data_IF_469373867579
#
_entry.id   IF_469373867579
#
_cell.length_a   1.000
_cell.length_b   1.000
_cell.length_c   1.000
_cell.angle_alpha   90.00
_cell.angle_beta   90.00
_cell.angle_gamma   90.00
#
_symmetry.space_group_name_H-M   'P 1'
#
loop_
_entity.id
_entity.type
_entity.pdbx_description
1 polymer ?
#
# COMPACT_ATOMS: atom_id res chain seq x y z
N UNK A 1 -0.84 -15.39 -6.31
CA UNK A 1 -0.19 -14.42 -7.50
C UNK A 1 0.93 -15.26 -8.28
N UNK A 2 2.14 -15.87 -7.87
CA UNK A 2 2.81 -16.26 -8.62
C UNK A 2 2.58 -17.55 -9.50
N UNK A 3 1.94 -18.25 -8.46
CA UNK A 3 1.51 -19.34 -9.25
C UNK A 3 -0.34 -19.17 -10.26
N UNK A 4 -0.85 -18.01 -10.34
CA UNK A 4 -1.87 -17.66 -10.83
C UNK A 4 -1.18 -16.78 -12.21
N UNK A 5 -0.34 -16.21 -11.85
CA UNK A 5 0.13 -15.53 -13.10
C UNK A 5 0.27 -16.35 -13.94
N UNK A 6 1.57 -17.81 -13.53
CA UNK A 6 2.08 -18.60 -14.37
C UNK A 6 0.39 -19.49 -14.90
N UNK A 7 -0.39 -20.33 -14.38
CA UNK A 7 -1.63 -20.78 -15.02
C UNK A 7 -2.32 -19.82 -16.14
N UNK A 8 -2.14 -18.39 -15.40
CA UNK A 8 -2.91 -17.48 -16.63
C UNK A 8 -2.13 -16.93 -17.73
N UNK A 9 -1.05 -17.41 -18.11
CA UNK A 9 -0.14 -17.07 -19.31
C UNK A 9 0.16 -15.65 -19.24
N UNK A 10 0.37 -15.44 -17.95
CA UNK A 10 0.43 -13.40 -17.86
C UNK A 10 1.18 -13.28 -17.14
N UNK A 11 2.20 -13.99 -16.94
CA UNK A 11 3.98 -13.51 -15.66
C UNK A 11 4.38 -12.07 -16.39
N UNK A 12 3.89 -11.54 -17.35
CA UNK A 12 4.56 -10.04 -18.04
C UNK A 12 3.85 -9.32 -17.55
N UNK A 13 2.23 -9.43 -17.46
CA UNK A 13 1.74 -9.03 -16.50
C UNK A 13 0.99 -8.75 -14.86
N UNK A 14 2.32 -9.46 -14.71
CA UNK A 14 2.16 -9.81 -13.08
C UNK A 14 2.10 -8.47 -12.37
N UNK A 15 3.15 -7.43 -12.47
CA UNK A 15 3.61 -6.26 -11.87
C UNK A 15 1.66 -5.24 -12.35
N UNK A 16 1.59 -5.70 -13.47
CA UNK A 16 0.04 -5.04 -13.48
C UNK A 16 -1.26 -5.01 -12.97
N UNK A 17 -1.34 -6.77 -12.61
CA UNK A 17 -2.23 -7.26 -11.79
C UNK A 17 -2.53 -6.62 -10.26
N UNK A 18 -1.15 -6.96 -9.95
CA UNK A 18 -0.60 -5.79 -8.28
C UNK A 18 -0.94 -4.70 -8.17
N UNK A 19 -0.26 -3.75 -8.89
CA UNK A 19 -0.36 -2.71 -9.37
C UNK A 19 -2.34 -1.77 -10.14
N UNK A 20 -2.63 -2.97 -10.73
CA UNK A 20 -3.84 -2.21 -11.10
C UNK A 20 -5.17 -1.98 -10.09
N UNK A 21 -4.40 -2.79 -8.75
CA UNK A 21 -5.26 -2.70 -7.50
C UNK A 21 -4.99 -1.33 -6.70
N UNK A 22 -3.85 -1.13 -6.32
CA UNK A 22 -3.56 0.00 -6.22
C UNK A 22 -3.52 1.58 -6.67
N UNK A 23 -3.65 1.18 -8.15
CA UNK A 23 -3.76 2.45 -8.67
C UNK A 23 -5.81 2.77 -8.84
N UNK A 24 -6.30 2.20 -8.71
CA UNK A 24 -7.68 2.02 -8.52
C UNK A 24 -8.46 2.47 -7.58
N UNK A 25 -7.63 2.05 -6.10
CA UNK A 25 -7.63 2.30 -5.06
C UNK A 25 -7.41 3.88 -4.33
N UNK A 26 -5.95 4.22 -5.00
CA UNK A 26 -5.84 5.90 -4.96
C UNK A 26 -7.69 6.55 -5.71
N UNK A 27 -7.93 6.42 -6.76
CA UNK A 27 -8.86 6.89 -7.28
C UNK A 27 -10.08 6.97 -5.81
N UNK A 28 -10.69 5.40 -5.68
CA UNK A 28 -11.57 5.40 -4.63
C UNK A 28 -11.23 6.07 -3.66
N UNK A 29 -10.10 6.01 -2.75
CA UNK A 29 -9.98 6.77 -1.69
C UNK A 29 -10.57 8.25 -1.75
N UNK A 30 -10.38 9.04 -3.35
CA UNK A 30 -10.52 10.81 -3.29
C UNK A 30 -12.07 10.74 -3.36
N UNK A 31 -12.40 9.40 -4.46
CA UNK A 31 -14.30 9.55 -4.10
C UNK A 31 -15.02 9.20 -3.28
N UNK A 32 -14.05 8.43 -2.57
CA UNK A 32 -14.97 8.47 -1.08
C UNK A 32 -14.88 9.51 -0.78
N UNK A 33 -13.75 10.00 -0.40
CA UNK A 33 -13.96 11.79 0.66
C UNK A 33 -14.50 12.62 -0.31
N UNK A 34 -14.89 12.92 -1.07
CA UNK A 34 -16.16 13.66 -1.99
C UNK A 34 -17.47 12.96 -1.86
N UNK A 35 -17.81 11.91 -1.51
CA UNK A 35 -18.90 11.49 -1.69
C UNK A 35 -19.51 11.02 -0.51
N UNK A 36 -18.45 10.75 0.67
CA UNK A 36 -18.90 10.83 2.30
C UNK A 36 -19.12 12.05 3.04
N UNK A 37 -17.98 13.27 2.13
CA UNK A 37 -18.27 14.77 2.33
C UNK A 37 -20.09 15.28 2.00
N UNK A 38 -20.72 14.29 0.88
CA UNK A 38 -21.36 15.41 0.33
C UNK A 38 -22.71 14.23 0.75
N UNK A 39 -22.67 13.35 0.83
CA UNK A 39 -23.80 12.53 1.27
C UNK A 39 -23.62 11.09 2.34
N UNK A 40 -22.74 11.74 3.01
CA UNK A 40 -22.41 10.90 4.29
C UNK A 40 -21.61 9.10 4.09
N UNK A 41 -21.19 8.52 4.82
CA UNK A 41 -20.25 7.89 4.54
C UNK A 41 -21.11 6.07 4.43
N UNK A 42 -22.05 6.13 4.16
CA UNK A 42 -22.97 4.77 4.30
C UNK A 42 -23.07 4.27 2.78
N UNK A 43 -23.08 5.43 1.80
CA UNK A 43 -23.03 5.31 0.14
C UNK A 43 -21.69 4.73 -0.43
N UNK A 44 -20.87 5.27 0.02
CA UNK A 44 -19.25 4.69 -0.29
C UNK A 44 -18.93 3.59 0.45
N UNK A 45 -19.02 3.02 1.76
CA UNK A 45 -18.97 2.27 2.42
C UNK A 45 -19.50 0.46 1.77
N UNK A 46 -21.17 0.66 1.42
CA UNK A 46 -21.55 -0.08 0.74
C UNK A 46 -21.36 -0.40 -0.76
N UNK A 47 -21.30 0.41 -1.13
CA UNK A 47 -20.90 0.42 -2.77
C UNK A 47 -19.12 0.11 -2.59
N UNK A 48 -18.44 0.20 -2.08
CA UNK A 48 -17.42 -0.35 -1.86
C UNK A 48 -16.79 -1.69 -1.34
N UNK A 49 -17.66 -2.43 -0.58
CA UNK A 49 -17.90 -3.34 0.22
C UNK A 49 -18.61 -4.49 -0.88
N UNK A 50 -19.58 -3.61 -1.77
CA UNK A 50 -20.03 -4.96 -3.32
C UNK A 50 -19.05 -4.75 -4.52
N UNK A 51 -18.47 -3.67 -4.40
CA UNK A 51 -17.33 -4.11 -5.36
C UNK A 51 -15.94 -4.40 -5.34
N UNK A 52 -15.71 -4.49 -3.87
CA UNK A 52 -14.53 -5.55 -2.93
C UNK A 52 -14.94 -6.92 -3.37
N UNK A 53 -16.32 -7.35 -3.46
CA UNK A 53 -16.90 -8.84 -3.34
C UNK A 53 -16.79 -9.22 -4.56
N UNK A 54 -17.98 -8.00 -5.87
CA UNK A 54 -17.64 -8.35 -7.07
C UNK A 54 -16.29 -8.75 -7.57
N UNK A 55 -15.43 -7.75 -7.35
CA UNK A 55 -13.88 -7.63 -8.00
C UNK A 55 -13.24 -9.07 -7.58
N UNK A 56 -13.28 -9.74 -6.37
CA UNK A 56 -12.61 -10.88 -5.70
C UNK A 56 -13.33 -12.45 -6.59
N UNK A 57 -14.99 -11.92 -6.74
CA UNK A 57 -15.25 -13.12 -7.81
C UNK A 57 -14.83 -13.03 -9.06
N UNK A 58 -14.66 -11.99 -9.52
CA UNK A 58 -14.12 -11.99 -11.28
C UNK A 58 -12.64 -12.46 -10.92
N UNK A 59 -11.95 -12.08 -10.11
CA UNK A 59 -10.93 -12.49 -9.99
C UNK A 59 -10.43 -14.16 -9.73
N UNK A 60 -11.74 -14.66 -8.80
CA UNK A 60 -11.56 -16.29 -8.60
C UNK A 60 -12.13 -16.87 -9.78
N UNK A 61 -12.87 -16.55 -10.47
CA UNK A 61 -13.27 -16.97 -11.55
C UNK A 61 -12.59 -16.57 -13.26
N UNK A 62 -11.33 -15.91 -12.82
CA UNK A 62 -10.69 -15.41 -14.13
C UNK A 62 -10.43 -16.72 -15.11
N UNK A 63 -10.66 -16.34 -16.48
CA UNK A 63 -10.23 -17.36 -17.19
C UNK A 63 -8.88 -17.15 -17.88
N UNK A 64 -8.66 -15.77 -17.79
CA UNK A 64 -7.30 -15.25 -18.39
C UNK A 64 -6.97 -14.23 -17.90
N UNK A 65 -5.62 -13.64 -18.20
CA UNK A 65 -4.88 -12.54 -17.34
C UNK A 65 -5.73 -11.10 -17.27
N UNK A 66 -6.42 -10.46 -18.12
CA UNK A 66 -6.59 -9.56 -18.43
C UNK A 66 -8.16 -9.56 -18.07
N UNK A 67 -8.83 -10.88 -17.40
CA UNK A 67 -10.25 -10.44 -16.38
C UNK A 67 -9.65 -10.40 -15.04
N UNK A 68 -8.63 -11.14 -14.72
CA UNK A 68 -7.78 -11.13 -13.58
C UNK A 68 -7.56 -9.66 -13.00
N UNK A 69 -6.87 -9.04 -13.76
CA UNK A 69 -6.37 -7.72 -13.69
C UNK A 69 -7.86 -6.52 -13.56
N UNK A 70 -8.71 -7.13 -14.17
CA UNK A 70 -9.98 -6.43 -14.13
C UNK A 70 -10.48 -6.69 -12.90
N UNK A 71 -10.38 -8.30 -12.41
CA UNK A 71 -11.22 -8.29 -11.00
C UNK A 71 -10.49 -7.54 -10.16
N UNK A 72 -8.64 -7.64 -10.24
CA UNK A 72 -8.02 -6.59 -9.34
C UNK A 72 -8.47 -4.52 -9.29
N UNK A 73 -8.48 -4.66 -10.28
CA UNK A 73 -9.00 -3.13 -10.46
C UNK A 73 -9.96 -2.77 -10.01
N UNK A 74 -11.24 -4.13 -9.79
CA UNK A 74 -12.60 -3.55 -9.03
C UNK A 74 -12.45 -3.65 -7.71
N UNK A 75 -11.49 -5.11 -7.20
CA UNK A 75 -11.24 -4.96 -5.87
C UNK A 75 -10.36 -3.73 -5.65
N UNK A 76 -9.29 -3.22 -5.94
CA UNK A 76 -8.83 -1.72 -5.88
C UNK A 76 -9.34 -0.61 -5.40
N UNK A 77 -10.50 -0.16 -6.54
CA UNK A 77 -11.96 0.99 -6.47
C UNK A 77 -12.88 0.60 -4.99
N UNK A 78 -12.91 -0.60 -4.78
CA UNK A 78 -14.04 -1.39 -3.63
C UNK A 78 -12.82 -0.82 -2.43
N UNK A 79 -11.79 -1.35 -2.43
CA UNK A 79 -10.88 -1.08 -0.87
C UNK A 79 -11.01 0.44 -1.04
N UNK A 80 -10.28 0.94 -1.61
CA UNK A 80 -10.40 2.31 -1.50
C UNK A 80 -11.45 3.42 -1.23
N UNK A 81 -12.69 2.91 -1.87
CA UNK A 81 -14.32 3.77 -1.15
C UNK A 81 -14.55 3.28 0.31
N UNK A 82 -13.95 1.82 0.57
CA UNK A 82 -14.67 1.82 2.47
C UNK A 82 -13.02 1.67 3.27
N UNK A 83 -12.25 2.30 2.39
CA UNK A 83 -10.93 2.98 3.62
C UNK A 83 -11.23 3.70 4.05
N UNK A 84 -11.46 5.10 2.94
CA UNK A 84 -12.04 6.51 3.45
C UNK A 84 -13.61 6.51 4.27
N UNK A 85 -14.32 5.96 3.94
CA UNK A 85 -15.05 5.76 4.48
C UNK A 85 -15.41 5.54 5.65
N UNK A 86 -14.24 4.73 6.00
CA UNK A 86 -14.75 4.18 7.71
C UNK A 86 -13.70 5.18 8.38
N UNK A 87 -13.07 5.89 7.98
CA UNK A 87 -12.65 6.70 8.71
C UNK A 87 -13.57 8.17 8.79
N UNK A 88 -14.39 8.38 8.09
CA UNK A 88 -15.48 9.54 7.87
C UNK A 88 -16.36 8.38 9.06
N UNK A 89 -16.72 7.37 8.91
CA UNK A 89 -17.34 6.63 10.11
C UNK A 89 -17.40 7.22 11.63
N UNK A 90 -15.90 6.90 11.91
CA UNK A 90 -14.97 6.86 13.16
C UNK A 90 -15.45 7.94 13.33
N UNK A 91 -15.10 9.28 12.79
CA UNK A 91 -15.29 10.86 12.92
C UNK A 91 -16.66 11.08 13.59
N UNK A 92 -17.53 10.24 12.47
CA UNK A 92 -19.03 10.53 13.04
C UNK A 92 -19.99 10.02 13.87
N UNK A 93 -19.37 8.68 14.36
CA UNK A 93 -20.22 7.51 15.02
C UNK A 93 -19.47 7.28 16.43
N UNK A 94 -18.13 7.98 16.91
CA UNK A 94 -17.46 8.19 17.79
C UNK A 94 -17.27 9.47 18.49
N UNK A 95 -17.30 9.99 19.98
CA UNK A 95 -17.06 10.68 20.62
C UNK A 95 -15.65 11.29 19.96
N UNK A 96 -15.08 12.29 20.23
CA UNK A 96 -13.68 12.54 20.22
C UNK A 96 -12.62 11.91 20.70
N UNK A 97 -13.10 12.13 22.21
CA UNK A 97 -12.38 10.79 23.44
C UNK A 97 -11.96 9.82 22.83
N UNK A 98 -12.49 9.06 22.15
CA UNK A 98 -12.74 7.61 21.38
C UNK A 98 -11.81 7.69 20.17
N UNK A 99 -11.78 8.87 19.67
CA UNK A 99 -11.45 8.56 17.92
C UNK A 99 -9.95 8.10 18.20
N UNK A 100 -8.98 9.07 19.19
CA UNK A 100 -7.28 8.22 19.01
C UNK A 100 -7.83 6.67 19.34
N UNK A 101 -8.34 5.97 20.03
CA UNK A 101 -8.17 4.49 20.84
C UNK A 101 -8.80 3.55 19.74
N UNK A 102 -9.73 4.19 18.81
CA UNK A 102 -10.27 3.54 17.92
C UNK A 102 -9.34 3.51 16.75
N UNK A 103 -8.73 4.69 16.28
CA UNK A 103 -7.69 4.54 15.26
C UNK A 103 -6.54 3.61 15.21
N UNK A 104 -6.28 3.45 16.54
CA UNK A 104 -5.22 2.67 17.41
C UNK A 104 -5.90 1.17 17.34
N UNK A 105 -7.12 1.05 17.15
CA UNK A 105 -7.58 -0.05 17.16
C UNK A 105 -7.41 -0.52 15.39
N UNK A 106 -7.97 0.16 14.49
CA UNK A 106 -7.67 0.27 13.23
C UNK A 106 -6.33 -0.46 12.87
N UNK A 107 -5.33 0.55 13.15
CA UNK A 107 -3.73 -0.02 13.39
C UNK A 107 -3.59 -1.72 13.58
N UNK A 108 -4.47 -1.80 14.74
CA UNK A 108 -4.15 -3.54 15.42
C UNK A 108 -4.36 -4.03 14.46
N UNK A 109 -5.72 -3.91 13.98
CA UNK A 109 -6.45 -4.61 13.29
C UNK A 109 -5.49 -5.27 11.78
N UNK A 110 -4.47 -4.67 11.20
CA UNK A 110 -3.79 -4.83 10.11
C UNK A 110 -2.37 -5.99 11.08
N UNK A 111 -2.71 -6.06 12.19
CA UNK A 111 -0.94 -7.13 12.85
C UNK A 111 -1.56 -8.15 12.12
N UNK A 112 -3.10 -9.37 12.38
CA UNK A 112 -3.66 -10.42 12.54
C UNK A 112 -3.11 -10.74 11.16
N UNK A 113 -3.92 -10.00 9.90
CA UNK A 113 -3.65 -10.35 8.41
C UNK A 113 -2.65 -10.38 7.98
N UNK A 114 -1.29 -9.26 8.46
CA UNK A 114 -0.39 -9.66 8.10
C UNK A 114 0.23 -10.69 8.65
N UNK A 115 0.34 -11.63 9.52
CA UNK A 115 0.94 -12.84 10.04
C UNK A 115 -0.13 -14.26 9.08
N UNK A 116 -1.55 -14.16 9.64
CA UNK A 116 -2.62 -15.11 9.09
C UNK A 116 -2.14 -15.27 7.39
N UNK A 117 -2.70 -14.04 7.03
CA UNK A 117 -2.88 -14.13 5.34
C UNK A 117 -1.89 -14.61 4.49
N UNK A 118 -0.73 -14.31 4.86
CA UNK A 118 0.65 -15.39 3.67
C UNK A 118 0.24 -16.45 3.95
N UNK A 119 0.36 -16.96 5.48
CA UNK A 119 0.03 -18.49 6.07
C UNK A 119 -1.22 -19.38 5.54
N UNK A 120 -2.33 -18.62 5.42
CA UNK A 120 -3.60 -19.03 4.93
C UNK A 120 -3.84 -18.92 3.58
N UNK A 121 -3.41 -17.86 2.69
CA UNK A 121 -3.25 -17.87 1.16
C UNK A 121 -2.33 -18.94 0.37
N UNK A 122 -1.08 -19.19 1.53
CA UNK A 122 -0.26 -20.45 0.97
C UNK A 122 -0.67 -21.76 0.77
N UNK A 123 -1.35 -22.25 2.20
CA UNK A 123 -1.94 -23.47 2.40
C UNK A 123 -3.46 -23.86 1.62
N UNK A 124 -3.80 -22.64 1.47
CA UNK A 124 -5.31 -22.97 0.50
C UNK A 124 -4.84 -22.41 -1.14
N UNK A 125 -3.62 -22.01 -1.05
CA UNK A 125 -3.09 -22.07 -2.56
C UNK A 125 -2.48 -23.79 -2.78
N UNK A 126 -1.94 -24.10 -2.05
CA UNK A 126 -1.60 -25.35 -1.81
C UNK A 126 -2.43 -26.79 -2.00
N UNK A 127 -3.72 -26.60 -1.47
CA UNK A 127 -4.42 -27.84 -1.59
C UNK A 127 -5.98 -27.13 -1.75
N UNK A 128 -6.13 -26.11 -2.23
CA UNK A 128 -7.07 -26.39 -2.76
C UNK A 128 -7.33 -25.43 -4.08
N UNK A 129 -5.83 -24.60 -4.16
CA UNK A 129 -5.94 -24.03 -5.69
C UNK A 129 -6.14 -22.58 -5.56
N UNK A 130 -5.61 -21.72 -5.98
CA UNK A 130 -5.12 -20.13 -6.01
C UNK A 130 -7.02 -19.41 -6.27
N UNK A 131 -7.25 -20.11 -6.34
CA UNK A 131 -8.97 -19.29 -6.95
C UNK A 131 -9.72 -19.78 -5.75
N UNK A 132 -9.69 -20.07 -4.81
CA UNK A 132 -10.47 -20.29 -3.39
C UNK A 132 -9.55 -19.21 -2.53
N UNK A 133 -8.58 -18.55 -2.57
CA UNK A 133 -8.20 -17.53 -1.84
C UNK A 133 -9.51 -16.00 -2.49
N UNK A 134 -9.69 -16.81 -3.52
CA UNK A 134 -10.37 -15.01 -4.17
C UNK A 134 -11.65 -15.34 -3.35
N UNK A 135 -12.41 -16.33 -3.90
CA UNK A 135 -13.82 -16.65 -3.87
C UNK A 135 -14.32 -17.75 -2.40
N UNK A 136 -12.71 -17.47 -1.17
CA UNK A 136 -13.23 -17.65 0.03
C UNK A 136 -13.67 -16.29 0.96
N UNK A 137 -12.83 -15.48 0.59
CA UNK A 137 -13.36 -13.90 1.37
C UNK A 137 -14.57 -13.32 0.67
N UNK A 138 -15.29 -13.34 0.07
CA UNK A 138 -16.49 -12.90 0.46
C UNK A 138 -17.56 -13.51 1.56
N UNK A 139 -17.25 -14.70 1.62
CA UNK A 139 -17.93 -16.12 2.22
C UNK A 139 -17.49 -15.04 3.91
N UNK A 140 -16.32 -15.09 3.88
CA UNK A 140 -15.77 -14.74 5.18
C UNK A 140 -15.87 -13.70 5.92
N UNK A 141 -16.23 -12.62 4.74
CA UNK A 141 -16.84 -11.14 5.10
C UNK A 141 -18.47 -10.92 5.42
N UNK A 142 -18.79 -11.62 4.82
CA UNK A 142 -20.38 -11.94 5.34
C UNK A 142 -20.78 -11.78 6.47
N UNK A 143 -20.66 -12.71 8.00
CA UNK A 143 -20.94 -12.54 8.90
C UNK A 143 -20.49 -11.25 9.58
N UNK A 144 -18.74 -10.95 9.68
CA UNK A 144 -18.41 -9.53 10.00
C UNK A 144 -19.45 -8.40 9.13
N UNK A 145 -19.58 -8.46 8.30
CA UNK A 145 -20.52 -7.31 7.44
C UNK A 145 -22.21 -7.27 8.41
N UNK A 146 -22.54 -8.21 8.72
CA UNK A 146 -23.94 -8.67 9.33
C UNK A 146 -24.00 -7.62 10.17
N UNK A 147 -22.51 -8.06 11.25
CA UNK A 147 -23.14 -7.40 12.77
C UNK A 147 -22.49 -6.20 12.01
N UNK A 148 -21.43 -5.73 11.61
CA UNK A 148 -21.21 -4.58 11.67
C UNK A 148 -22.07 -3.13 11.43
N UNK A 149 -22.38 -3.48 9.93
CA UNK A 149 -23.03 -2.75 9.24
C UNK A 149 -24.66 -1.95 9.65
N UNK A 150 -25.58 -3.09 10.79
CA UNK A 150 -26.63 -1.74 11.17
C UNK A 150 -26.16 -1.00 12.01
N UNK A 151 -24.68 -1.14 12.83
CA UNK A 151 -24.70 -0.68 13.97
C UNK A 151 -23.61 0.75 13.14
N UNK A 152 -23.68 0.41 12.20
CA UNK A 152 -22.76 1.92 11.49
C UNK A 152 -24.02 2.80 10.64
N UNK A 153 -25.17 1.75 10.53
CA UNK A 153 -26.10 2.67 9.43
C UNK A 153 -27.17 3.62 11.22
N UNK A 154 -26.94 3.07 11.78
CA UNK A 154 -27.39 3.64 13.30
C UNK A 154 -26.61 4.72 13.38
N UNK A 155 -25.34 4.47 13.91
CA UNK A 155 -24.34 5.83 14.26
C UNK A 155 -23.62 6.73 13.24
N UNK A 156 -23.46 6.14 12.07
CA UNK A 156 -22.73 7.24 10.96
C UNK A 156 -23.89 7.56 9.44
N UNK A 157 -25.58 6.92 10.00
CA UNK A 157 -26.53 7.47 9.26
C UNK A 157 -27.26 8.60 8.87
N UNK A 158 -26.43 9.74 10.19
CA UNK A 158 -27.32 10.73 10.23
C UNK A 158 -27.15 11.73 9.59
N UNK A 159 -28.27 12.91 9.05
CA UNK A 159 -28.04 13.98 8.45
C UNK A 159 -26.57 14.42 7.88
N UNK A 160 -26.21 14.99 7.12
CA UNK A 160 -24.76 15.53 7.34
C UNK A 160 -24.54 16.62 7.81
N UNK A 161 -24.09 17.12 8.99
CA UNK A 161 -24.19 18.41 9.55
C UNK A 161 -23.53 19.63 8.15
N UNK A 162 -24.32 20.43 8.16
CA UNK A 162 -23.75 21.91 7.33
C UNK A 162 -22.57 22.22 8.15
N UNK A 163 -21.24 21.89 7.64
CA UNK A 163 -19.95 22.64 8.14
C UNK A 163 -20.16 23.88 7.65
N UNK A 164 -19.73 25.17 8.57
CA UNK A 164 -19.56 26.62 8.38
C UNK A 164 -18.36 26.38 6.94
N UNK A 165 -17.42 25.34 6.98
CA UNK A 165 -16.45 25.45 5.97
C UNK A 165 -17.04 24.84 4.44
N UNK A 166 -17.63 25.30 4.15
CA UNK A 166 -18.30 24.65 3.02
C UNK A 166 -17.51 25.39 1.72
N UNK A 167 -16.38 24.68 1.61
CA UNK A 167 -15.16 24.54 0.42
C UNK A 167 -15.96 24.35 -0.82
N UNK A 168 -15.81 25.59 -1.77
CA UNK A 168 -16.33 25.55 -2.48
C UNK A 168 -16.93 24.23 -3.33
N UNK A 169 -17.94 23.81 -3.87
CA UNK A 169 -18.16 22.50 -4.54
C UNK A 169 -17.51 22.44 -5.79
N UNK A 170 -16.47 23.62 -6.28
CA UNK A 170 -15.46 23.47 -7.47
C UNK A 170 -14.41 22.66 -7.27
N UNK A 171 -14.13 22.80 -5.73
CA UNK A 171 -12.84 22.44 -5.18
C UNK A 171 -13.05 20.62 -5.54
N UNK A 172 -13.96 19.93 -5.43
CA UNK A 172 -14.42 18.67 -5.36
C UNK A 172 -14.16 17.83 -6.47
N UNK A 173 -14.93 18.54 -7.52
CA UNK A 173 -14.66 18.48 -9.40
C UNK A 173 -13.45 18.38 -9.63
N UNK A 174 -12.42 19.15 -8.73
CA UNK A 174 -11.03 19.80 -9.03
C UNK A 174 -10.54 17.89 -8.52
N UNK A 175 -10.54 17.59 -7.68
CA UNK A 175 -10.00 16.44 -6.44
C UNK A 175 -10.24 15.82 -7.52
N UNK A 176 -11.49 15.11 -7.98
CA UNK A 176 -12.08 14.17 -8.34
C UNK A 176 -10.93 13.89 -9.77
N UNK A 177 -10.85 14.83 -10.36
CA UNK A 177 -10.20 14.94 -11.94
C UNK A 177 -8.81 15.08 -11.55
N UNK A 178 -8.27 15.64 -10.25
CA UNK A 178 -7.01 15.30 -9.97
C UNK A 178 -6.73 13.40 -9.37
N UNK A 179 -7.25 12.74 -9.12
CA UNK A 179 -7.79 11.59 -8.81
C UNK A 179 -7.66 10.85 -9.57
N UNK A 180 -8.47 10.64 -10.91
CA UNK A 180 -8.13 10.41 -12.02
C UNK A 180 -7.50 10.57 -13.00
N UNK A 181 -6.86 11.85 -12.61
CA UNK A 181 -5.55 11.96 -13.70
C UNK A 181 -4.48 11.24 -12.51
N UNK A 182 -4.61 10.92 -11.54
CA UNK A 182 -3.04 9.40 -11.01
C UNK A 182 -3.26 8.40 -11.34
N UNK A 183 -4.53 8.25 -11.38
CA UNK A 183 -5.05 6.92 -11.40
C UNK A 183 -4.71 6.51 -13.35
N UNK A 184 -5.15 7.48 -13.61
CA UNK A 184 -4.38 7.08 -15.30
C UNK A 184 -3.52 7.18 -15.76
N UNK A 185 -2.94 8.08 -15.12
CA UNK A 185 -1.09 8.80 -14.94
C UNK A 185 -0.35 7.85 -14.30
N UNK A 186 -0.84 7.04 -13.94
CA UNK A 186 0.07 5.83 -12.94
C UNK A 186 -0.29 4.54 -14.32
N UNK A 187 -1.57 4.01 -14.24
CA UNK A 187 -1.58 3.25 -15.04
C UNK A 187 -1.03 3.07 -16.64
N UNK A 188 -1.04 4.26 -16.99
CA UNK A 188 -0.14 4.73 -18.20
C UNK A 188 1.28 4.51 -17.90
N UNK A 189 1.77 4.99 -17.09
CA UNK A 189 3.09 4.90 -16.63
C UNK A 189 3.77 3.58 -16.26
N UNK A 190 2.93 2.47 -15.24
CA UNK A 190 3.21 1.24 -15.66
C UNK A 190 2.73 0.19 -16.83
N UNK A 191 1.78 0.86 -18.07
CA UNK A 191 1.77 0.15 -19.28
C UNK A 191 3.33 0.58 -19.41
N UNK A 192 3.72 1.62 -19.94
CA UNK A 192 4.76 2.49 -20.53
C UNK A 192 6.06 1.59 -19.88
N UNK A 193 6.25 1.07 -18.78
CA UNK A 193 7.02 0.62 -18.07
C UNK A 193 7.15 -1.05 -18.35
N UNK A 194 6.17 -1.61 -18.99
CA UNK A 194 6.07 -2.99 -19.41
C UNK A 194 6.67 -3.41 -20.80
N UNK A 195 6.66 -2.07 -21.55
CA UNK A 195 6.54 -2.48 -23.09
C UNK A 195 7.95 -1.32 -23.46
N UNK A 196 8.72 -2.09 -23.34
CA UNK A 196 9.95 -1.55 -23.91
C UNK A 196 9.55 -0.96 -25.19
N UNK A 197 9.26 -1.13 -26.41
CA UNK A 197 9.09 -0.24 -27.34
C UNK A 197 8.99 1.25 -27.71
N UNK A 198 10.10 1.87 -28.32
CA UNK A 198 10.00 3.24 -28.30
C UNK A 198 8.35 4.16 -28.29
N UNK A 199 7.31 3.23 -29.03
CA UNK A 199 6.38 3.46 -29.18
C UNK A 199 5.45 3.64 -27.92
N UNK A 200 6.09 3.13 -26.40
CA UNK A 200 5.29 3.05 -25.11
C UNK A 200 6.28 3.84 -24.47
N UNK A 201 6.54 4.97 -24.96
CA UNK A 201 7.13 6.16 -24.37
C UNK A 201 6.42 7.13 -24.31
N UNK A 202 5.28 7.80 -25.70
CA UNK A 202 4.23 8.27 -25.70
C UNK A 202 3.07 7.97 -24.12
N UNK A 203 2.43 6.73 -23.71
CA UNK A 203 1.81 6.54 -23.09
C UNK A 203 2.89 6.64 -21.55
N UNK A 204 3.53 6.59 -21.40
CA UNK A 204 4.99 6.87 -20.28
C UNK A 204 4.98 8.67 -20.09
N UNK A 205 4.96 9.35 -21.68
CA UNK A 205 5.46 10.78 -20.87
C UNK A 205 3.84 11.27 -20.97
N UNK A 206 2.73 10.99 -21.66
CA UNK A 206 0.92 11.00 -20.96
C UNK A 206 0.76 10.73 -19.30
N UNK A 207 2.05 9.53 -19.16
CA UNK A 207 1.18 9.34 -17.77
C UNK A 207 2.14 10.42 -16.53
N UNK A 208 2.83 10.38 -16.89
CA UNK A 208 4.06 11.50 -16.12
C UNK A 208 2.87 12.92 -16.14
N UNK A 209 2.77 13.71 -17.39
CA UNK A 209 2.22 14.56 -17.82
C UNK A 209 0.29 14.56 -16.92
N UNK A 210 0.00 13.83 -16.99
CA UNK A 210 -1.46 13.32 -15.99
C UNK A 210 -0.77 12.89 -14.50
N UNK A 211 0.26 12.53 -14.24
CA UNK A 211 0.45 12.42 -12.35
C UNK A 211 1.33 13.50 -11.83
N UNK A 212 2.07 14.29 -12.04
CA UNK A 212 2.97 15.00 -12.20
C UNK A 212 2.01 16.38 -11.46
N UNK A 213 1.24 16.57 -12.27
CA UNK A 213 0.02 17.93 -11.59
C UNK A 213 -0.62 17.42 -10.76
N UNK A 214 -1.17 16.31 -10.51
CA UNK A 214 -2.06 15.45 -10.17
C UNK A 214 -1.92 15.46 -8.75
N UNK A 215 -0.82 14.99 -8.77
CA UNK A 215 0.29 14.88 -7.35
C UNK A 215 0.81 15.89 -6.67
N UNK A 216 1.02 16.70 -7.24
CA UNK A 216 1.32 18.36 -6.58
C UNK A 216 0.15 19.14 -6.24
N UNK A 217 -1.02 18.85 -7.13
CA UNK A 217 -2.31 19.35 -6.83
C UNK A 217 -3.02 18.67 -5.13
N UNK A 218 -2.70 17.40 -4.87
CA UNK A 218 -3.25 16.45 -4.22
C UNK A 218 -2.87 16.35 -2.99
N UNK A 219 -1.84 16.91 -2.15
CA UNK A 219 -1.16 16.72 -0.55
C UNK A 219 -1.64 17.87 -0.30
N UNK A 220 -1.10 18.18 1.06
CA UNK A 220 -1.35 19.28 1.66
C UNK A 220 0.06 19.94 0.78
N UNK A 221 -0.01 21.71 0.77
CA UNK A 221 0.61 22.58 0.56
C UNK A 221 2.14 22.35 1.66
N UNK A 222 3.29 22.56 1.06
CA UNK A 222 4.59 21.96 1.87
C UNK A 222 4.63 20.75 2.14
N UNK A 223 3.96 19.61 1.89
CA UNK A 223 4.38 18.48 2.18
C UNK A 223 5.42 17.71 1.06
N UNK A 224 5.41 18.28 -0.13
CA UNK A 224 6.72 17.93 -0.96
C UNK A 224 7.99 19.24 0.07
N UNK A 225 8.12 20.35 0.21
CA UNK A 225 8.91 20.31 0.68
C UNK A 225 9.72 20.45 1.96
N UNK A 226 9.24 19.35 2.50
CA UNK A 226 9.19 18.66 3.86
C UNK A 226 8.66 19.99 5.23
N UNK A 227 7.96 20.58 4.62
CA UNK A 227 7.42 21.71 5.66
C UNK A 227 7.53 21.24 6.95
N UNK A 228 8.03 21.83 8.21
CA UNK A 228 7.58 21.19 9.60
C UNK A 228 6.07 20.89 10.29
N UNK A 229 5.85 20.07 10.60
CA UNK A 229 4.77 19.86 11.16
C UNK A 229 4.18 18.87 10.72
N UNK A 230 2.83 18.91 10.50
CA UNK A 230 1.88 17.88 9.75
C UNK A 230 2.66 17.60 8.54
N UNK A 231 2.57 18.76 7.36
CA UNK A 231 2.92 18.26 5.72
C UNK A 231 4.29 17.21 6.12
N UNK A 232 5.42 17.00 6.93
CA UNK A 232 5.99 16.30 7.18
C UNK A 232 5.84 14.77 7.96
N UNK A 233 5.03 14.50 8.53
CA UNK A 233 4.46 13.60 8.83
C UNK A 233 3.79 12.80 7.58
N UNK A 234 2.80 13.52 7.01
CA UNK A 234 2.11 12.93 6.10
C UNK A 234 2.92 12.76 4.69
N UNK A 235 4.52 13.55 4.68
CA UNK A 235 5.00 12.86 3.52
C UNK A 235 6.00 11.43 3.89
N UNK A 236 6.78 11.31 5.57
CA UNK A 236 7.16 10.74 6.11
C UNK A 236 6.75 9.48 5.85
N UNK A 237 5.25 9.33 6.05
CA UNK A 237 4.20 8.00 6.38
C UNK A 237 3.94 7.35 4.78
N UNK A 238 3.80 8.50 3.59
CA UNK A 238 4.35 8.21 1.85
C UNK A 238 5.44 7.20 1.87
N UNK A 239 6.64 7.95 2.33
CA UNK A 239 7.56 8.10 2.04
C UNK A 239 8.35 6.20 2.54
N UNK A 240 7.77 6.16 4.06
CA UNK A 240 8.12 4.64 4.33
C UNK A 240 7.01 3.84 4.01
N UNK A 241 5.65 4.20 3.41
CA UNK A 241 5.10 2.90 3.27
C UNK A 241 5.81 2.32 1.62
N UNK A 242 5.69 3.40 0.75
CA UNK A 242 5.69 3.01 -0.66
C UNK A 242 7.22 2.61 -0.42
N UNK A 243 8.34 3.19 0.11
CA UNK A 243 9.52 2.06 0.47
C UNK A 243 9.66 1.15 0.57
N UNK A 244 8.73 0.66 1.50
CA UNK A 244 8.80 -0.88 2.13
C UNK A 244 8.24 -1.56 0.79
N UNK A 245 7.00 -1.17 0.97
CA UNK A 245 5.80 -2.15 0.05
C UNK A 245 6.51 -2.20 -1.32
N UNK A 246 6.77 -1.23 -1.99
CA UNK A 246 7.44 -1.93 -3.26
C UNK A 246 8.66 -2.76 -3.19
N UNK A 247 9.77 -2.79 -2.24
CA UNK A 247 10.63 -3.26 -1.83
C UNK A 247 10.13 -5.23 -1.46
N UNK A 248 8.98 -5.29 -0.73
CA UNK A 248 8.24 -6.09 -0.36
C UNK A 248 7.63 -7.06 -1.34
N UNK A 249 7.17 -6.14 -2.42
CA UNK A 249 6.55 -6.93 -3.95
C UNK A 249 7.72 -7.97 -4.61
N UNK A 250 8.62 -7.45 -4.60
CA UNK A 250 9.40 -8.34 -5.26
C UNK A 250 10.36 -9.51 -4.51
N UNK A 251 10.20 -9.36 -2.55
CA UNK A 251 11.21 -10.92 -2.55
C UNK A 251 10.69 -12.09 -2.67
N UNK A 252 9.28 -12.24 -2.39
CA UNK A 252 8.61 -13.78 -3.12
C UNK A 252 9.22 -14.09 -4.18
N UNK A 253 9.26 -12.68 -5.24
CA UNK A 253 9.78 -13.46 -6.68
C UNK A 253 11.19 -13.50 -7.05
N UNK A 254 12.17 -12.68 -5.87
CA UNK A 254 13.23 -13.23 -5.89
C UNK A 254 13.59 -14.60 -4.95
N UNK A 255 13.16 -14.68 -3.95
CA UNK A 255 13.48 -16.17 -3.26
C UNK A 255 12.63 -17.23 -4.19
N UNK A 256 11.56 -17.12 -4.98
CA UNK A 256 11.27 -18.86 -5.59
C UNK A 256 12.28 -18.66 -6.93
N UNK A 257 12.74 -17.34 -8.37
CA UNK A 257 13.30 -17.53 -9.10
C UNK A 257 14.99 -17.75 -8.95
N UNK A 258 15.95 -16.80 -7.84
CA UNK A 258 17.12 -17.17 -7.58
C UNK A 258 17.39 -17.89 -6.92
N UNK A 259 16.11 -18.56 -5.52
CA UNK A 259 17.08 -19.35 -4.65
C UNK A 259 16.38 -20.53 -4.68
N UNK A 260 15.97 -20.68 -5.32
CA UNK A 260 14.11 -22.22 -5.95
C UNK A 260 13.19 -22.45 -4.93
N UNK A 261 13.03 -21.41 -3.91
CA UNK A 261 11.96 -21.77 -2.65
C UNK A 261 10.88 -21.61 -3.59
N UNK A 262 10.19 -22.80 -2.55
CA UNK A 262 8.45 -23.26 -2.58
C UNK A 262 8.12 -21.75 -2.67
N UNK A 263 6.45 -21.61 -2.95
CA UNK A 263 5.87 -20.08 -2.17
C UNK A 263 5.87 -20.27 -1.11
N UNK A 264 5.61 -21.34 -0.44
CA UNK A 264 4.97 -21.53 0.94
C UNK A 264 6.05 -21.21 2.12
N UNK A 265 7.35 -21.22 1.61
CA UNK A 265 8.40 -21.15 2.59
C UNK A 265 8.78 -19.29 2.42
N UNK A 266 8.82 -19.00 1.37
CA UNK A 266 8.58 -17.48 0.68
C UNK A 266 7.48 -16.59 1.56
N UNK A 267 6.55 -17.41 1.84
CA UNK A 267 5.61 -16.30 2.61
C UNK A 267 5.59 -16.77 4.06
N UNK A 268 6.25 -17.70 4.75
CA UNK A 268 6.41 -17.99 5.90
C UNK A 268 7.46 -16.83 6.46
N UNK A 269 8.66 -16.26 5.06
CA UNK A 269 9.71 -15.50 5.73
C UNK A 269 8.74 -14.28 6.03
N UNK A 270 7.92 -13.60 5.14
CA UNK A 270 7.01 -12.73 5.25
C UNK A 270 6.17 -12.97 6.73
N UNK A 271 5.42 -14.33 6.77
CA UNK A 271 5.01 -14.05 8.26
C UNK A 271 5.33 -13.88 9.66
N UNK A 272 6.77 -14.38 9.33
CA UNK A 272 7.19 -14.38 10.96
C UNK A 272 7.72 -12.46 10.50
N UNK A 273 7.90 -11.62 9.94
CA UNK A 273 7.73 -10.50 9.67
C UNK A 273 6.70 -9.59 10.32
N UNK A 274 5.55 -10.04 10.05
CA UNK A 274 4.20 -9.48 10.64
C UNK A 274 4.36 -9.68 12.12
N UNK A 275 5.04 -10.57 13.25
CA UNK A 275 5.53 -10.40 14.25
C UNK A 275 6.07 -9.17 14.97
N UNK A 276 6.97 -8.84 14.36
CA UNK A 276 8.08 -7.96 14.35
C UNK A 276 7.61 -6.29 14.08
N UNK A 277 6.64 -6.34 13.12
CA UNK A 277 5.67 -5.17 12.54
C UNK A 277 5.00 -5.29 14.22
N UNK A 278 4.52 -5.87 14.86
CA UNK A 278 3.28 -6.13 15.96
C UNK A 278 4.48 -5.67 17.05
N UNK A 279 5.43 -5.75 17.74
CA UNK A 279 6.45 -5.52 18.27
C UNK A 279 6.91 -4.52 18.58
N UNK A 280 7.28 -3.52 17.19
CA UNK A 280 7.70 -2.56 16.93
C UNK A 280 6.39 -1.22 17.45
N UNK A 281 5.13 -1.53 16.89
CA UNK A 281 4.36 -0.85 17.18
C UNK A 281 3.96 -0.96 18.72
N UNK A 282 4.03 -2.15 19.34
CA UNK A 282 3.52 -2.28 20.77
C UNK A 282 4.69 -1.37 21.81
N UNK A 283 5.80 -1.73 20.88
CA UNK A 283 6.92 -0.89 21.87
C UNK A 283 6.60 0.70 21.60
N UNK A 284 6.43 1.21 20.16
CA UNK A 284 6.17 2.67 20.55
C UNK A 284 4.79 2.99 21.29
N UNK A 285 4.16 2.30 21.85
CA UNK A 285 2.55 2.55 22.58
C UNK A 285 2.65 2.35 24.44
N UNK A 286 4.27 2.55 24.15
CA UNK A 286 4.67 2.81 25.79
C UNK A 286 4.77 4.20 26.22
N UNK A 287 3.91 4.80 27.23
CA UNK A 287 4.65 5.78 27.94
C UNK A 287 5.67 6.44 27.69
N UNK A 288 6.62 5.52 28.49
CA UNK A 288 7.63 5.68 28.70
C UNK A 288 8.58 6.05 27.25
N UNK A 289 8.02 5.75 25.95
CA UNK A 289 9.16 6.19 24.45
C UNK A 289 8.59 7.29 23.98
N UNK A 290 7.53 7.95 24.59
CA UNK A 290 6.81 9.33 24.10
C UNK A 290 7.77 10.33 23.99
N UNK A 291 8.90 10.19 25.13
CA UNK A 291 9.34 11.27 24.70
C UNK A 291 10.69 11.23 23.91
N UNK A 292 10.91 9.92 23.47
CA UNK A 292 11.95 9.72 22.17
C UNK A 292 11.48 9.28 21.21
N UNK A 293 10.17 9.49 20.72
CA UNK A 293 9.03 9.28 19.51
C UNK A 293 10.35 9.49 18.05
N UNK A 294 10.55 10.68 17.87
CA UNK A 294 11.30 11.26 16.63
C UNK A 294 12.48 10.34 16.59
N UNK A 295 13.51 9.99 18.11
CA UNK A 295 14.52 8.98 17.44
C UNK A 295 14.31 8.00 17.05
N UNK A 296 12.81 7.30 18.05
CA UNK A 296 12.81 5.79 17.49
C UNK A 296 12.17 5.61 16.08
N UNK A 297 11.52 6.78 15.77
CA UNK A 297 10.82 7.22 14.23
C UNK A 297 12.32 6.95 13.26
N UNK A 298 13.11 7.40 13.79
CA UNK A 298 14.96 7.97 12.73
C UNK A 298 15.44 6.31 12.75
N UNK A 299 15.48 6.05 14.67
CA UNK A 299 15.88 4.61 14.39
C UNK A 299 15.12 3.44 13.59
N UNK A 300 13.81 3.61 13.30
CA UNK A 300 13.09 2.73 12.53
C UNK A 300 13.24 2.76 11.18
N UNK A 301 13.03 3.94 10.60
CA UNK A 301 13.60 4.46 9.22
C UNK A 301 14.91 4.14 8.61
N UNK A 302 15.69 4.13 9.34
CA UNK A 302 17.29 3.44 9.56
C UNK A 302 17.38 1.90 9.43
N UNK A 303 16.31 1.28 10.47
CA UNK A 303 16.51 -0.37 10.01
C UNK A 303 15.56 -0.47 8.64
N UNK A 304 14.54 0.48 8.51
CA UNK A 304 13.85 -0.26 7.38
C UNK A 304 14.98 -0.25 6.05
N UNK A 305 15.71 1.19 6.02
CA UNK A 305 16.69 1.29 5.05
C UNK A 305 17.60 0.05 4.69
N UNK A 306 18.31 -0.29 6.18
CA UNK A 306 19.19 -1.42 6.11
C UNK A 306 18.81 -2.99 5.66
N UNK A 307 17.77 -3.23 6.06
CA UNK A 307 17.06 -4.23 5.39
C UNK A 307 16.47 -4.66 4.62
N UNK A 308 15.78 -3.20 3.33
CA UNK A 308 15.98 -3.09 2.26
C UNK A 308 17.34 -3.12 1.37
N UNK A 309 18.30 -2.71 2.06
CA UNK A 309 19.84 -2.71 1.51
C UNK A 309 20.41 -3.47 1.07
N UNK A 310 20.22 -4.58 2.47
CA UNK A 310 20.97 -6.01 2.81
C UNK A 310 20.06 -7.13 2.15
N UNK A 311 18.90 -6.79 1.32
CA UNK A 311 17.83 -8.06 0.59
C UNK A 311 18.53 -8.70 -0.73
N UNK A 312 19.47 -7.98 -1.43
CA UNK A 312 19.96 -8.36 -2.40
C UNK A 312 21.45 -9.03 -2.09
N UNK A 313 22.02 -9.20 -0.90
CA UNK A 313 22.88 -9.98 -0.38
C UNK A 313 22.14 -11.82 -0.26
N UNK A 314 21.25 -11.87 -0.66
CA UNK A 314 20.79 -13.14 -0.93
C UNK A 314 21.03 -13.81 -2.08
N UNK A 315 21.35 -12.83 -2.89
CA UNK A 315 21.40 -12.72 -4.48
C UNK A 315 22.80 -13.90 -4.39
N UNK A 316 24.01 -13.58 -3.26
CA UNK A 316 25.08 -14.49 -3.39
C UNK A 316 24.60 -16.03 -3.12
N UNK A 317 25.14 -16.95 -3.69
CA UNK A 317 25.01 -18.01 -3.22
C UNK A 317 25.72 -18.60 -1.93
N UNK A 318 26.47 -17.97 -1.62
CA UNK A 318 27.13 -17.73 -0.38
C UNK A 318 26.73 -17.65 1.23
N UNK A 319 25.49 -16.41 0.70
CA UNK A 319 24.76 -16.01 2.00
C UNK A 319 23.70 -16.96 2.28
N UNK A 320 23.44 -17.39 3.19
CA UNK A 320 22.24 -18.25 4.12
C UNK A 320 20.73 -17.56 3.07
N UNK A 321 19.96 -18.33 3.02
CA UNK A 321 18.24 -17.06 2.71
C UNK A 321 17.82 -17.15 4.15
N UNK A 322 17.95 -17.77 5.26
CA UNK A 322 17.29 -16.96 6.69
C UNK A 322 17.61 -15.80 6.93
N UNK A 323 19.09 -15.23 6.17
CA UNK A 323 19.52 -13.72 6.60
C UNK A 323 18.66 -12.64 5.92
N UNK A 324 17.91 -12.96 5.32
CA UNK A 324 17.10 -11.82 4.71
C UNK A 324 15.50 -12.50 5.62
N UNK A 325 14.78 -13.40 5.91
CA UNK A 325 14.36 -13.27 6.89
C UNK A 325 14.03 -12.43 8.03
N UNK A 326 15.51 -12.51 8.75
CA UNK A 326 15.99 -11.72 9.70
C UNK A 326 16.15 -10.42 9.69
N UNK A 327 16.84 -10.05 8.45
CA UNK A 327 16.95 -8.64 7.86
C UNK A 327 15.44 -8.05 8.17
N UNK A 328 14.60 -8.70 7.36
CA UNK A 328 13.02 -8.03 6.61
C UNK A 328 12.08 -8.24 8.04
N UNK A 329 12.78 -8.83 9.09
CA UNK A 329 12.18 -9.15 10.33
C UNK A 329 12.44 -7.63 11.31
N UNK A 330 13.34 -7.47 10.97
CA UNK A 330 14.42 -5.73 11.90
C UNK A 330 13.51 -4.90 10.83
N UNK A 331 13.76 -4.99 9.45
CA UNK A 331 12.59 -3.38 8.56
C UNK A 331 11.05 -4.01 8.88
N UNK A 332 10.58 -4.77 9.13
CA UNK A 332 9.14 -4.91 9.82
C UNK A 332 8.79 -4.17 11.41
N UNK A 333 10.46 -4.20 11.94
CA UNK A 333 10.03 -3.49 13.59
C UNK A 333 10.40 -2.49 13.31
N UNK A 334 10.81 -1.65 12.43
CA UNK A 334 11.20 -0.17 11.83
C UNK A 334 10.05 -0.07 11.26
N UNK A 335 9.38 -0.70 10.61
CA UNK A 335 7.96 0.05 9.71
C UNK A 335 6.76 0.11 11.33
N UNK A 336 7.01 -0.83 12.08
CA UNK A 336 6.34 -0.79 13.48
C UNK A 336 6.18 0.59 14.33
N UNK A 337 7.04 1.07 14.36
CA UNK A 337 7.88 2.12 14.44
C UNK A 337 7.05 3.75 14.24
N UNK A 338 7.70 3.65 12.88
CA UNK A 338 7.37 4.86 12.01
C UNK A 338 6.04 4.41 11.84
N UNK A 339 5.29 3.76 11.44
CA UNK A 339 3.67 3.82 10.91
C UNK A 339 2.54 4.18 11.78
N UNK A 340 3.14 3.40 13.03
CA UNK A 340 2.16 3.80 14.62
C UNK A 340 2.72 5.12 15.05
N UNK A 341 3.61 5.38 15.33
CA UNK A 341 4.11 6.87 15.34
C UNK A 341 3.60 7.85 14.28
N UNK A 342 3.96 7.76 13.30
CA UNK A 342 2.96 8.66 12.64
C UNK A 342 1.32 8.89 12.54
N UNK A 343 0.85 8.08 12.96
CA UNK A 343 -0.56 7.88 12.62
C UNK A 343 -0.98 8.63 14.25
N UNK A 344 -0.09 8.21 15.60
CA UNK A 344 -0.35 9.54 16.79
C UNK A 344 0.42 10.69 16.33
N UNK A 345 1.08 10.75 15.72
CA UNK A 345 1.52 12.47 15.63
C UNK A 345 0.61 13.18 14.87
N UNK A 346 0.12 12.46 13.84
CA UNK A 346 -1.17 13.17 13.23
C UNK A 346 -2.36 13.39 14.06
N UNK A 347 -2.57 12.52 14.74
CA UNK A 347 -3.31 12.96 15.94
C UNK A 347 -3.31 14.03 16.66
N UNK A 348 -2.37 14.06 17.18
CA UNK A 348 -1.65 14.81 18.24
C UNK A 348 -1.67 16.31 17.61
N UNK A 349 -1.05 16.35 16.34
CA UNK A 349 -1.17 17.56 15.46
C UNK A 349 -2.27 18.30 14.88
N UNK A 350 -3.34 17.36 14.63
CA UNK A 350 -4.94 18.05 14.13
C UNK A 350 -5.18 18.23 15.11
N UNK A 351 -6.42 19.50 15.16
CA UNK A 351 -7.28 19.24 15.88
C UNK A 351 -8.95 18.27 15.74
N UNK A 352 -9.19 18.39 16.78
CA UNK A 352 -9.78 16.96 17.05
C UNK A 352 -11.10 16.96 15.55
N UNK A 353 -11.51 17.62 15.35
CA UNK A 353 -12.26 18.67 13.96
C UNK A 353 -11.74 18.26 12.40
N UNK A 354 -10.58 18.40 12.22
CA UNK A 354 -9.76 17.73 11.21
C UNK A 354 -8.73 16.28 11.35
N UNK A 355 -9.06 15.78 12.19
CA UNK A 355 -8.48 14.40 12.84
C UNK A 355 -9.01 13.80 11.48
N UNK A 356 -10.12 13.48 11.05
CA UNK A 356 -10.69 12.62 9.94
C UNK A 356 -10.15 13.01 8.44
N UNK A 357 -10.13 14.12 8.49
CA UNK A 357 -9.05 15.05 7.17
C UNK A 357 -8.15 14.87 6.83
N UNK A 358 -7.22 14.70 7.96
CA UNK A 358 -5.74 14.67 7.94
C UNK A 358 -5.28 13.21 8.15
N UNK A 359 -6.47 12.11 8.60
CA UNK A 359 -6.05 10.64 8.48
C UNK A 359 -6.15 10.15 7.13
N UNK A 360 -7.53 11.60 6.63
CA UNK A 360 -7.66 11.06 5.00
C UNK A 360 -6.31 11.40 4.09
N UNK A 361 -5.85 12.13 4.39
CA UNK A 361 -4.18 12.62 3.37
C UNK A 361 -3.30 11.91 3.96
N UNK A 362 -2.81 11.27 5.06
CA UNK A 362 -2.09 10.36 5.16
C UNK A 362 -2.17 8.99 4.40
N UNK A 363 -3.60 8.70 4.33
CA UNK A 363 -4.32 7.41 3.44
C UNK A 363 -3.95 7.42 1.97
N UNK A 364 -3.74 8.67 1.31
CA UNK A 364 -4.12 9.09 0.39
C UNK A 364 -2.24 9.10 0.02
N UNK A 365 -1.49 9.51 0.81
CA UNK A 365 0.35 10.01 0.57
C UNK A 365 0.23 8.14 0.55
N UNK A 366 -0.47 7.33 1.40
CA UNK A 366 0.23 5.91 1.41
C UNK A 366 0.16 5.42 0.30
N UNK A 367 -1.24 5.21 -0.51
CA UNK A 367 -1.43 4.89 -1.86
C UNK A 367 -1.04 5.00 -2.60
N UNK A 368 -0.93 6.96 -2.69
CA UNK A 368 -0.11 7.23 -4.30
C UNK A 368 1.62 6.93 -3.76
N UNK A 369 2.51 6.86 -3.08
CA UNK A 369 3.90 6.64 -2.76
C UNK A 369 4.02 5.40 -3.13
N UNK A 370 3.54 4.61 -3.25
CA UNK A 370 2.94 2.89 -3.05
C UNK A 370 2.88 3.12 -4.63
N UNK A 371 1.91 3.74 -5.54
CA UNK A 371 1.83 3.38 -6.30
C UNK A 371 2.83 4.03 -7.66
N UNK A 372 3.78 4.93 -6.95
CA UNK A 372 4.71 5.68 -7.58
C UNK A 372 5.68 5.11 -7.46
N UNK A 373 6.39 4.55 -6.38
CA UNK A 373 7.31 3.36 -6.21
C UNK A 373 7.52 2.48 -6.73
N UNK A 374 6.45 1.54 -6.47
CA UNK A 374 6.48 0.83 -7.33
C UNK A 374 6.28 0.36 -8.89
N UNK A 375 5.64 0.91 -9.42
CA UNK A 375 5.51 1.39 -11.00
C UNK A 375 7.08 2.53 -11.24
N UNK A 376 7.58 2.28 -10.64
CA UNK A 376 9.40 3.30 -10.29
C UNK A 376 10.15 1.71 -10.75
N UNK A 377 10.09 1.14 -9.42
CA UNK A 377 10.69 0.01 -9.11
C UNK A 377 10.64 -0.88 -10.46
N UNK A 378 8.92 -1.32 -10.35
CA UNK A 378 8.97 -1.98 -11.90
C UNK A 378 9.44 -1.85 -13.00
N UNK A 379 9.63 -0.84 -13.12
CA UNK A 379 10.21 -0.06 -14.80
C UNK A 379 11.60 -0.32 -14.82
N UNK A 380 12.42 -0.27 -13.73
CA UNK A 380 13.94 -0.19 -13.26
C UNK A 380 13.93 -1.68 -13.61
N UNK A 381 13.48 -2.48 -13.10
CA UNK A 381 13.40 -3.97 -12.85
C UNK A 381 13.39 -4.33 -14.48
N UNK A 382 11.99 -3.91 -15.19
CA UNK A 382 11.93 -4.56 -16.36
C UNK A 382 13.00 -3.87 -17.81
N UNK A 383 13.23 -2.78 -17.30
CA UNK A 383 14.56 -2.33 -18.38
C UNK A 383 15.59 -3.11 -18.08
N UNK A 384 16.43 -3.48 -16.96
CA UNK A 384 17.54 -4.35 -16.48
C UNK A 384 17.06 -6.02 -17.36
N UNK A 385 16.45 -6.33 -17.88
CA UNK A 385 16.20 -7.91 -18.52
C UNK A 385 15.06 -8.68 -17.10
N UNK A 386 15.14 -7.88 -15.75
CA UNK A 386 14.10 -8.81 -15.34
C UNK A 386 11.98 -9.03 -15.97
N UNK A 387 12.26 -8.80 -17.05
CA UNK A 387 11.14 -8.94 -18.03
C UNK A 387 11.15 -10.82 -18.94
N UNK A 388 12.78 -10.80 -18.70
CA UNK A 388 13.24 -12.36 -19.54
C UNK A 388 12.89 -13.28 -18.35
N UNK A 389 13.31 -13.17 -16.86
CA UNK A 389 12.50 -13.82 -15.85
C UNK A 389 10.76 -14.48 -15.64
N UNK A 390 10.43 -13.49 -16.47
CA UNK A 390 8.67 -13.89 -16.22
C UNK A 390 8.61 -15.29 -17.50
N UNK A 391 9.30 -15.07 -18.33
CA UNK A 391 9.39 -15.74 -19.75
C UNK A 391 10.21 -16.74 -19.72
N UNK A 392 10.99 -17.10 -18.77
CA UNK A 392 12.01 -18.32 -18.90
C UNK A 392 11.51 -19.27 -17.88
N UNK A 393 10.19 -19.74 -17.52
CA UNK A 393 9.81 -21.00 -17.53
C UNK A 393 9.16 -21.57 -18.07
N UNK A 394 9.17 -21.93 -19.47
CA UNK A 394 8.54 -22.43 -20.20
C UNK A 394 9.37 -23.42 -21.09
N UNK A 395 10.72 -23.25 -21.27
CA UNK A 395 11.62 -24.03 -22.25
C UNK A 395 13.08 -24.42 -20.81
N UNK A 396 13.02 -26.03 -21.08
CA UNK A 396 13.87 -26.49 -20.40
C UNK A 396 14.88 -27.37 -21.36
N UNK A 397 15.72 -25.61 -21.79
CA UNK A 397 17.08 -25.54 -22.58
C UNK A 397 17.13 -24.65 -23.25
N UNK A 398 17.90 -23.82 -22.38
CA UNK A 398 18.62 -22.65 -23.30
C UNK A 398 18.31 -21.16 -22.05
N UNK A 399 18.62 -21.19 -20.72
CA UNK A 399 18.52 -20.55 -19.78
C UNK A 399 19.29 -19.31 -20.32
N UNK A 400 18.91 -17.92 -20.55
CA UNK A 400 20.00 -16.88 -20.84
C UNK A 400 19.52 -16.25 -19.70
N UNK A 401 20.22 -16.21 -18.44
CA UNK A 401 20.38 -15.75 -17.19
C UNK A 401 19.65 -14.51 -16.59
N UNK A 402 18.44 -14.44 -15.74
CA UNK A 402 17.98 -12.98 -15.52
C UNK A 402 19.27 -12.68 -14.61
N UNK A 403 19.46 -11.78 -14.83
CA UNK A 403 20.69 -11.11 -13.76
C UNK A 403 20.84 -10.41 -12.78
N UNK A 404 21.07 -10.88 -11.50
CA UNK A 404 20.77 -10.66 -10.16
C UNK A 404 21.07 -9.67 -9.82
N UNK A 405 21.53 -8.65 -10.57
CA UNK A 405 21.42 -7.09 -10.82
C UNK A 405 20.18 -6.30 -11.11
N UNK A 406 19.35 -7.30 -11.66
CA UNK A 406 17.93 -6.87 -11.59
C UNK A 406 16.91 -5.93 -10.29
N UNK A 407 17.06 -7.16 -9.58
CA UNK A 407 17.04 -7.02 -8.13
C UNK A 407 17.29 -5.83 -7.23
N UNK A 408 18.74 -5.69 -7.44
CA UNK A 408 19.57 -4.78 -6.94
C UNK A 408 19.05 -3.38 -6.97
N UNK A 409 18.97 -3.19 -8.56
CA UNK A 409 18.22 -1.65 -9.24
C UNK A 409 16.76 -1.59 -8.75
N UNK A 410 16.11 -2.47 -7.81
CA UNK A 410 15.21 -2.48 -7.32
C UNK A 410 15.05 -1.94 -5.88
N UNK A 411 15.95 -2.94 -4.89
CA UNK A 411 15.97 -2.47 -3.50
C UNK A 411 16.72 -1.08 -3.27
N UNK A 412 17.60 -1.04 -3.93
CA UNK A 412 19.43 0.14 -3.82
C UNK A 412 18.27 1.35 -3.55
N UNK A 413 17.83 1.79 -4.87
CA UNK A 413 16.50 3.13 -4.56
C UNK A 413 15.35 3.42 -3.71
N UNK A 414 15.07 2.20 -3.54
CA UNK A 414 14.18 2.11 -2.48
C UNK A 414 14.71 2.14 -1.15
N UNK A 415 15.96 1.70 -0.81
CA UNK A 415 16.90 1.87 0.57
C UNK A 415 17.44 3.57 0.34
N UNK A 416 17.64 4.11 -0.37
CA UNK A 416 17.74 5.53 -0.57
C UNK A 416 16.45 6.02 -0.29
N UNK A 417 15.51 6.25 -0.74
CA UNK A 417 13.95 6.28 -0.20
C UNK A 417 14.06 6.29 0.82
N UNK A 418 14.09 5.00 1.75
CA UNK A 418 13.92 5.11 3.18
C UNK A 418 14.84 5.69 4.49
N UNK A 419 16.14 5.89 3.51
CA UNK A 419 17.49 6.71 4.11
C UNK A 419 16.57 8.75 4.07
N UNK A 420 16.22 8.84 2.99
CA UNK A 420 15.78 10.23 3.30
C UNK A 420 14.34 10.08 4.00
N UNK A 421 13.64 9.35 4.42
CA UNK A 421 12.43 8.99 5.25
C UNK A 421 13.32 9.73 6.70
N UNK A 422 14.32 8.97 6.55
CA UNK A 422 15.19 9.21 8.16
C UNK A 422 15.73 10.80 8.06
N UNK A 423 15.84 11.49 7.41
CA UNK A 423 16.54 12.67 7.17
C UNK A 423 15.07 13.56 7.42
N UNK A 424 13.04 12.93 6.66
CA UNK A 424 12.00 14.03 6.96
C UNK A 424 11.77 13.66 8.26
N UNK A 425 12.01 12.62 9.21
CA UNK A 425 11.49 12.61 10.84
C UNK A 425 12.21 13.31 11.81
N UNK A 426 13.80 14.32 11.32
CA UNK A 426 14.11 15.63 11.82
C UNK A 426 13.32 16.65 11.46
N UNK A 427 11.98 17.00 10.61
CA UNK A 427 11.85 18.36 10.30
C UNK A 427 9.94 17.60 10.93
N UNK A 428 9.92 16.50 12.02
CA UNK A 428 8.45 16.59 12.44
C UNK A 428 8.11 17.96 13.04
N UNK A 429 9.06 18.36 14.06
CA UNK A 429 8.51 19.23 15.28
C UNK A 429 8.88 20.52 14.55
N UNK A 430 7.71 21.81 15.03
CA UNK A 430 7.95 23.06 14.70
C UNK A 430 9.36 23.70 15.62
N UNK A 431 9.87 24.42 15.37
CA UNK A 431 11.32 24.89 15.93
C UNK A 431 10.14 25.62 17.65
N UNK A 432 10.51 25.34 18.13
CA UNK A 432 10.05 26.01 19.50
C UNK A 432 10.34 27.42 19.54
N UNK A 433 9.98 28.51 19.17
CA UNK A 433 10.63 29.70 19.07
C UNK A 433 10.50 30.64 21.00
#
# INVERSE_FOLDING_TARGET
>A
MPVAARELGGVSLYAFAFSGYFTTSLFGMVLAGQWSDRRGPLGPLGSGIGAFGAGLVVAGTAGGMWVFILGRAVQGLGGGLVIVALYVVVGRAYPERLRPAIMAAFAACWVLPSVVGPLAAGAVTEHLGWRWVFLGIPVLVVLPLALALPQIRVRAGGPVPATVDSRPQTDGRRRIRLALGISCGAGLLQYAAQDLRPLSALPGVLGLALLVPAVLGLLPRGTWRAARGLPSVVLLRGVAAGAFISAESFVPLMLVTQRGLSPTLAGFSLAASGATWALGSWVQSRPRVEPYRERLMTFGMVLVALSIAAAPAVLLHSVPVWTLAVAWGFGCFGMGLVIASTSVLLLQLSAPEEAGTNSAALQISDGLANVLLLAAGGAAFAALGGGAVAHAGTTVEGASSSHPAAFAVVFLPMAVVALFGAWVTTRIHERRQ
#
